data_IF_537329068397
#
_entry.id   IF_537329068397
#
_cell.length_a   1.000
_cell.length_b   1.000
_cell.length_c   1.000
_cell.angle_alpha   90.00
_cell.angle_beta   90.00
_cell.angle_gamma   90.00
#
_symmetry.space_group_name_H-M   'P 1'
#
loop_
_entity.id
_entity.type
_entity.pdbx_description
1 polymer ?
#
# COMPACT_ATOMS: atom_id res chain seq x y z
N UNK A 1 -26.74 -4.77 -45.27
CA UNK A 1 -25.59 -3.53 -45.02
C UNK A 1 -25.66 -3.29 -43.24
N UNK A 2 -24.73 -3.95 -42.41
CA UNK A 2 -24.71 -3.18 -41.31
C UNK A 2 -23.48 -3.77 -40.19
N UNK A 3 -22.60 -4.22 -40.26
CA UNK A 3 -21.50 -4.68 -39.61
C UNK A 3 -20.83 -3.68 -39.33
N UNK A 4 -20.88 -2.40 -39.17
CA UNK A 4 -19.77 -1.16 -39.07
C UNK A 4 -20.17 -0.89 -37.49
N UNK A 5 -21.07 -0.96 -36.53
CA UNK A 5 -21.66 -0.02 -35.24
C UNK A 5 -20.87 -1.19 -34.16
N UNK A 6 -20.63 -2.39 -34.23
CA UNK A 6 -19.99 -2.59 -33.08
C UNK A 6 -18.61 -2.92 -32.81
N UNK A 7 -17.89 -2.22 -34.05
CA UNK A 7 -16.08 -1.75 -33.85
C UNK A 7 -15.83 -0.58 -33.44
N UNK A 8 -16.23 0.15 -33.49
CA UNK A 8 -16.51 1.77 -33.08
C UNK A 8 -16.58 2.01 -31.72
N UNK A 9 -17.92 1.25 -31.12
CA UNK A 9 -17.62 1.36 -30.00
C UNK A 9 -16.65 0.68 -29.08
N UNK A 10 -16.43 -0.49 -29.09
CA UNK A 10 -15.27 -1.10 -28.80
C UNK A 10 -13.73 -0.50 -28.95
N UNK A 11 -13.64 0.31 -30.28
CA UNK A 11 -12.34 0.95 -30.19
C UNK A 11 -12.37 2.41 -28.91
N UNK A 12 -13.60 2.73 -29.10
CA UNK A 12 -13.95 4.16 -28.26
C UNK A 12 -13.62 3.83 -26.88
N UNK A 13 -14.02 2.39 -25.77
CA UNK A 13 -13.84 1.96 -24.64
C UNK A 13 -12.47 1.64 -24.54
N UNK A 14 -11.20 1.35 -25.73
CA UNK A 14 -10.14 1.05 -25.07
C UNK A 14 -9.42 2.40 -25.37
N UNK A 15 -9.79 3.39 -26.43
CA UNK A 15 -8.93 4.68 -26.43
C UNK A 15 -9.38 5.65 -24.87
N UNK A 16 -10.74 5.53 -24.36
CA UNK A 16 -11.00 5.79 -23.20
C UNK A 16 -10.38 5.39 -22.15
N UNK A 17 -10.20 3.89 -21.67
CA UNK A 17 -9.23 3.32 -20.83
C UNK A 17 -7.99 4.00 -20.79
N UNK A 18 -7.31 4.08 -21.90
CA UNK A 18 -5.81 4.27 -22.53
C UNK A 18 -5.41 5.79 -21.85
N UNK A 19 -6.93 6.75 -22.15
CA UNK A 19 -6.78 8.14 -21.71
C UNK A 19 -6.78 8.54 -20.22
N UNK A 20 -7.36 7.04 -19.68
CA UNK A 20 -7.85 6.87 -18.03
C UNK A 20 -6.44 6.02 -17.34
N UNK A 21 -5.62 5.88 -18.40
CA UNK A 21 -4.73 5.14 -17.70
C UNK A 21 -3.73 6.02 -17.52
N UNK A 22 -3.42 6.83 -18.77
CA UNK A 22 -2.76 7.95 -19.03
C UNK A 22 -2.67 8.90 -18.07
N UNK A 23 -3.94 9.43 -17.50
CA UNK A 23 -4.47 10.28 -16.73
C UNK A 23 -3.67 9.95 -14.74
N UNK A 24 -4.28 8.69 -15.07
CA UNK A 24 -3.97 8.52 -13.51
C UNK A 24 -2.44 7.64 -13.49
N UNK A 25 -1.55 7.33 -14.17
CA UNK A 25 0.04 7.63 -14.37
C UNK A 25 0.56 8.99 -14.27
N UNK A 26 -0.38 10.23 -14.92
CA UNK A 26 0.27 10.93 -14.90
C UNK A 26 0.16 11.75 -12.92
N UNK A 27 -1.08 11.51 -12.77
CA UNK A 27 -1.44 11.96 -11.27
C UNK A 27 -0.57 11.30 -10.39
N UNK A 28 -0.17 9.95 -11.10
CA UNK A 28 0.44 8.74 -9.81
C UNK A 28 1.92 9.22 -10.01
N UNK A 29 2.00 10.23 -10.98
CA UNK A 29 3.93 10.61 -11.45
C UNK A 29 3.73 11.68 -10.78
N UNK A 30 2.87 12.63 -10.30
CA UNK A 30 2.61 13.77 -9.16
C UNK A 30 2.97 13.47 -8.16
N UNK A 31 1.84 12.26 -7.90
CA UNK A 31 1.90 11.94 -6.03
C UNK A 31 2.41 10.77 -5.74
N UNK A 32 3.32 10.03 -7.08
CA UNK A 32 4.77 9.27 -6.76
C UNK A 32 5.84 9.62 -7.26
N UNK A 33 5.85 11.11 -6.88
CA UNK A 33 7.20 12.08 -7.01
C UNK A 33 7.22 11.86 -5.51
N UNK A 34 8.61 11.01 -5.56
CA UNK A 34 9.16 10.51 -4.33
C UNK A 34 8.19 9.92 -2.76
N UNK A 35 9.07 8.60 -3.19
CA UNK A 35 9.68 7.53 -1.83
C UNK A 35 9.90 8.64 -0.78
N UNK A 36 8.75 8.77 0.33
CA UNK A 36 8.69 9.51 1.70
C UNK A 36 10.54 9.20 2.00
N UNK A 37 11.00 10.03 2.77
CA UNK A 37 11.64 9.94 3.03
C UNK A 37 11.89 9.56 4.68
N UNK A 38 10.40 8.93 5.39
CA UNK A 38 9.96 8.07 6.29
C UNK A 38 9.71 6.98 5.44
N UNK A 39 9.62 6.45 4.46
CA UNK A 39 9.37 5.06 3.70
C UNK A 39 10.87 4.91 3.68
N UNK A 40 12.09 5.48 3.33
CA UNK A 40 12.65 4.81 2.83
C UNK A 40 13.81 4.88 3.98
N UNK A 41 13.61 5.20 5.45
CA UNK A 41 14.08 4.75 6.42
C UNK A 41 13.58 3.63 6.87
N UNK A 42 12.14 3.46 6.75
CA UNK A 42 11.58 2.09 7.01
C UNK A 42 12.11 1.21 6.43
N UNK A 43 12.28 1.07 5.08
CA UNK A 43 13.16 -0.08 4.39
C UNK A 43 14.22 -0.29 4.70
N UNK A 44 14.86 0.89 5.07
CA UNK A 44 16.67 0.81 5.20
C UNK A 44 16.57 -0.01 6.64
N UNK A 45 15.78 -0.08 7.33
CA UNK A 45 15.88 -0.67 8.71
C UNK A 45 15.67 -2.06 8.68
N UNK A 46 14.33 -2.59 7.92
CA UNK A 46 13.65 -3.63 7.28
C UNK A 46 15.25 -4.38 6.57
N UNK A 47 15.98 -3.44 5.94
CA UNK A 47 16.83 -4.56 5.29
C UNK A 47 18.60 -4.75 6.21
N UNK A 48 18.48 -4.15 6.89
CA UNK A 48 19.61 -4.12 8.19
C UNK A 48 18.69 -5.25 8.92
N UNK A 49 17.58 -5.64 9.46
CA UNK A 49 16.78 -6.71 9.72
C UNK A 49 17.45 -7.50 9.53
N UNK A 50 17.90 -7.93 7.71
CA UNK A 50 17.26 -8.95 6.51
C UNK A 50 16.52 -9.55 6.52
N UNK A 51 14.83 -8.52 6.51
CA UNK A 51 13.74 -8.82 5.96
C UNK A 51 13.78 -8.71 4.11
N UNK A 52 13.42 -9.44 3.33
CA UNK A 52 13.09 -9.22 2.33
C UNK A 52 11.82 -8.99 1.61
N UNK A 53 11.91 -7.35 1.21
CA UNK A 53 10.45 -7.43 1.03
C UNK A 53 10.71 -6.86 -0.82
N UNK A 54 9.45 -6.37 -1.22
CA UNK A 54 9.12 -5.56 -2.36
C UNK A 54 8.51 -4.26 -2.04
N UNK A 55 9.23 -2.87 -2.63
CA UNK A 55 8.81 -1.54 -2.84
C UNK A 55 7.83 -1.43 -3.48
N UNK A 56 6.65 -0.15 -3.69
CA UNK A 56 5.60 -0.23 -4.30
C UNK A 56 5.04 -1.36 -5.17
N UNK A 57 4.69 -2.81 -4.35
CA UNK A 57 4.35 -3.52 -4.67
C UNK A 57 3.17 -3.33 -5.26
N UNK A 58 2.93 -3.49 -7.01
CA UNK A 58 1.73 -3.41 -7.66
C UNK A 58 0.88 -4.63 -7.68
N UNK A 59 -0.47 -4.92 -7.01
CA UNK A 59 -1.40 -6.10 -7.77
C UNK A 59 -1.90 -6.00 -8.31
N UNK A 60 -1.29 -7.35 -9.53
CA UNK A 60 -1.38 -7.24 -10.50
C UNK A 60 -3.19 -7.71 -10.94
N UNK A 61 -3.86 -7.63 -10.24
CA UNK A 61 -5.32 -7.88 -10.01
C UNK A 61 -6.07 -6.95 -10.46
N UNK A 62 -6.29 -5.73 -8.70
CA UNK A 62 -6.61 -4.71 -8.34
C UNK A 62 -6.22 -3.46 -8.87
N UNK A 63 -4.60 -3.61 -9.09
CA UNK A 63 -3.99 -2.14 -9.50
C UNK A 63 -3.44 -1.51 -8.30
N UNK A 64 -3.83 -1.96 -6.31
CA UNK A 64 -3.48 -1.41 -5.91
C UNK A 64 -1.84 -1.58 -5.60
N UNK A 65 -1.21 -0.05 -5.33
CA UNK A 65 0.17 -0.49 -4.78
C UNK A 65 0.35 -0.19 -3.08
N UNK A 66 0.90 -0.97 -2.91
CA UNK A 66 1.11 -1.49 -1.27
C UNK A 66 2.83 -0.86 -1.01
N UNK A 67 2.94 0.14 0.03
CA UNK A 67 4.41 0.38 -0.06
C UNK A 67 5.72 -0.56 -0.01
N UNK A 68 5.36 -1.51 0.89
CA UNK A 68 6.64 -2.76 1.01
C UNK A 68 5.78 -4.02 1.33
N UNK A 69 5.73 -4.93 0.54
CA UNK A 69 5.27 -6.34 0.19
C UNK A 69 6.47 -7.16 1.18
N UNK A 70 6.10 -8.05 2.02
CA UNK A 70 7.53 -8.94 2.81
C UNK A 70 6.98 -10.45 1.59
N UNK A 71 8.38 -10.86 1.63
CA UNK A 71 8.77 -12.10 0.88
C UNK A 71 8.54 -13.13 1.83
N UNK A 72 9.22 -13.35 2.97
CA UNK A 72 9.59 -14.09 4.22
C UNK A 72 8.29 -14.23 4.75
N UNK A 73 7.70 -12.94 4.97
CA UNK A 73 6.14 -13.84 6.01
C UNK A 73 4.89 -14.39 5.33
N UNK A 74 5.00 -15.46 4.68
CA UNK A 74 3.79 -16.46 4.02
C UNK A 74 2.91 -16.82 5.60
N UNK A 75 1.39 -16.65 5.41
CA UNK A 75 0.68 -17.11 6.49
C UNK A 75 0.63 -18.76 6.31
N UNK A 76 0.83 -19.41 6.86
CA UNK A 76 0.25 -20.68 7.22
C UNK A 76 -0.61 -21.61 6.29
N UNK A 77 -2.33 -20.82 5.79
CA UNK A 77 -3.03 -21.66 5.93
C UNK A 77 -3.79 -20.75 4.46
N UNK A 78 -2.47 -20.31 3.88
CA UNK A 78 -3.37 -19.92 2.31
C UNK A 78 -3.30 -18.24 2.44
N UNK A 79 -2.76 -18.17 1.16
CA UNK A 79 -2.58 -16.80 0.88
C UNK A 79 -2.42 -15.61 0.87
N UNK A 80 -2.47 -14.99 2.84
CA UNK A 80 -2.00 -14.21 3.30
C UNK A 80 -0.62 -13.37 3.07
N UNK A 81 -0.56 -12.46 1.69
CA UNK A 81 1.00 -11.70 2.33
C UNK A 81 0.85 -10.72 3.30
N UNK A 82 2.00 -10.47 3.64
CA UNK A 82 2.08 -9.55 4.62
C UNK A 82 2.37 -8.31 4.05
N UNK A 83 2.00 -7.39 3.72
CA UNK A 83 2.18 -5.65 3.71
C UNK A 83 2.51 -4.99 4.56
N UNK A 84 3.03 -3.83 4.79
CA UNK A 84 3.58 -2.43 5.63
C UNK A 84 2.70 -1.17 4.70
N UNK A 85 1.97 -0.87 5.46
CA UNK A 85 1.75 0.47 4.46
C UNK A 85 2.42 2.09 5.56
N UNK A 86 2.69 2.57 4.74
CA UNK A 86 3.72 3.70 5.75
C UNK A 86 2.46 4.66 5.66
N UNK A 87 2.16 5.01 6.87
CA UNK A 87 1.17 6.31 6.67
C UNK A 87 1.94 7.55 7.18
N UNK A 88 2.42 8.61 6.08
CA UNK A 88 2.83 9.90 6.25
C UNK A 88 2.20 10.52 6.95
N UNK A 89 2.37 11.87 7.07
CA UNK A 89 1.41 12.86 7.85
C UNK A 89 0.12 13.43 6.33
N UNK A 90 0.39 13.32 5.29
CA UNK A 90 -0.72 13.47 4.21
C UNK A 90 -2.09 12.39 4.23
N UNK A 91 -1.60 11.20 5.09
CA UNK A 91 -2.87 10.18 5.54
C UNK A 91 -4.00 10.70 6.32
N UNK A 92 -4.06 11.82 7.13
CA UNK A 92 -4.46 11.88 8.36
C UNK A 92 -5.16 13.62 7.90
N UNK A 93 -6.27 14.07 9.09
CA UNK A 93 -7.06 15.31 9.06
C UNK A 93 -5.87 15.89 9.76
N UNK A 94 -5.34 17.50 8.96
CA UNK A 94 -4.49 17.91 9.53
C UNK A 94 -4.54 18.17 11.48
N UNK A 95 -3.98 18.24 11.94
CA UNK A 95 -3.60 18.85 13.37
C UNK A 95 -4.21 17.07 14.24
N UNK A 96 -4.58 16.13 13.92
CA UNK A 96 -5.13 15.22 14.27
C UNK A 96 -4.35 13.99 14.21
N UNK A 97 -4.79 12.28 14.55
CA UNK A 97 -4.20 11.41 13.99
C UNK A 97 -5.25 10.83 13.18
N UNK A 98 -6.53 10.80 12.94
CA UNK A 98 -7.63 10.99 12.86
C UNK A 98 -7.25 10.46 10.82
N UNK A 99 -7.36 9.64 10.69
CA UNK A 99 -6.85 8.94 8.81
C UNK A 99 -8.21 9.64 7.70
N UNK A 100 -7.65 10.09 7.02
CA UNK A 100 -9.18 10.35 5.92
C UNK A 100 -9.41 9.10 5.25
N UNK A 101 -10.20 9.54 4.41
CA UNK A 101 -11.42 8.59 3.99
C UNK A 101 -10.39 7.70 2.74
N UNK A 102 -9.85 8.92 2.09
CA UNK A 102 -9.36 7.50 1.28
C UNK A 102 -8.25 6.45 1.90
N UNK A 103 -7.41 7.37 2.74
CA UNK A 103 -6.82 5.99 3.41
C UNK A 103 -7.50 4.87 4.22
N UNK A 104 -8.68 4.90 4.91
CA UNK A 104 -9.42 4.24 5.18
C UNK A 104 -10.04 2.86 4.16
N UNK A 105 -10.43 3.57 3.59
CA UNK A 105 -10.89 3.05 2.01
C UNK A 105 -9.85 2.45 1.22
N UNK A 106 -8.94 2.52 0.93
CA UNK A 106 -7.68 1.89 0.69
C UNK A 106 -7.36 0.67 1.53
N UNK A 107 -7.11 0.91 2.66
CA UNK A 107 -6.83 -0.43 3.93
C UNK A 107 -7.75 -1.24 3.93
N UNK A 108 -9.24 -1.14 3.41
CA UNK A 108 -10.55 -2.04 3.69
C UNK A 108 -10.43 -2.91 2.53
N UNK A 109 -10.14 -2.44 1.11
CA UNK A 109 -9.89 -3.38 0.26
C UNK A 109 -8.86 -3.82 0.33
N UNK A 110 -7.67 -3.09 0.36
CA UNK A 110 -6.19 -3.97 0.92
C UNK A 110 -6.35 -5.39 1.78
N UNK A 111 -6.92 -5.03 2.77
CA UNK A 111 -7.43 -6.27 3.39
C UNK A 111 -8.04 -7.35 3.01
N UNK A 112 -9.28 -6.98 2.53
CA UNK A 112 -10.42 -7.83 1.70
C UNK A 112 -9.75 -8.61 0.62
N UNK A 113 -9.08 -8.18 0.21
CA UNK A 113 -8.00 -9.12 -0.82
C UNK A 113 -6.98 -9.54 -0.30
N UNK A 114 -7.11 -10.21 1.17
CA UNK A 114 -6.27 -11.16 1.85
C UNK A 114 -4.52 -10.57 1.96
N UNK A 115 -4.66 -9.44 2.07
CA UNK A 115 -2.94 -8.73 2.74
C UNK A 115 -3.72 -8.99 4.30
N UNK A 116 -2.57 -8.97 4.83
CA UNK A 116 -2.23 -8.88 6.08
C UNK A 116 -1.72 -7.08 6.14
N UNK A 117 -2.09 -6.42 6.13
CA UNK A 117 -1.86 -5.16 6.24
C UNK A 117 -1.56 -4.36 6.59
N UNK A 118 -0.46 -4.30 7.48
CA UNK A 118 0.07 -4.05 8.44
C UNK A 118 0.61 -2.12 8.50
N UNK A 119 0.28 -1.29 9.68
CA UNK A 119 0.33 -0.01 9.26
C UNK A 119 1.54 0.57 9.96
N UNK A 120 2.19 1.12 9.73
CA UNK A 120 3.33 2.26 10.60
C UNK A 120 2.91 4.02 10.08
N UNK A 121 2.32 4.37 11.35
CA UNK A 121 1.95 5.65 11.28
C UNK A 121 3.38 6.60 11.56
N UNK A 122 3.17 7.86 10.83
CA UNK A 122 4.51 8.70 10.63
C UNK A 122 4.40 8.90 12.59
N UNK A 123 4.05 9.52 13.38
CA UNK A 123 3.86 9.90 14.70
C UNK A 123 4.86 8.84 15.59
N UNK A 124 4.43 7.73 15.34
CA UNK A 124 5.04 6.46 16.12
C UNK A 124 6.24 6.03 15.44
N UNK A 125 7.08 6.46 14.16
CA UNK A 125 8.20 6.43 13.96
C UNK A 125 8.71 7.70 14.13
N UNK A 126 8.70 8.69 14.50
CA UNK A 126 9.02 10.23 14.55
C UNK A 126 9.67 10.08 16.00
N UNK A 127 8.88 9.35 17.06
CA UNK A 127 9.52 9.28 18.10
C UNK A 127 10.77 8.59 18.75
N UNK A 128 10.80 7.90 17.29
CA UNK A 128 12.08 6.67 17.75
C UNK A 128 13.46 7.16 17.48
N UNK A 129 14.44 7.27 18.62
CA UNK A 129 15.75 8.11 18.33
C UNK A 129 16.89 6.98 18.23
N UNK A 130 16.53 5.97 18.21
CA UNK A 130 17.64 5.08 17.87
C UNK A 130 17.32 4.09 17.14
N UNK A 131 17.96 3.36 16.03
CA UNK A 131 18.18 2.21 15.36
C UNK A 131 17.81 0.74 16.37
N UNK A 132 18.26 0.84 17.31
CA UNK A 132 17.69 -0.58 17.93
C UNK A 132 15.68 -0.18 18.77
N UNK A 133 15.55 1.55 18.70
CA UNK A 133 14.27 1.10 18.38
C UNK A 133 13.03 1.20 17.74
N UNK A 134 13.86 1.53 16.78
CA UNK A 134 13.34 1.25 15.21
C UNK A 134 13.32 -0.37 14.74
N UNK A 135 14.53 -0.95 15.01
CA UNK A 135 14.61 -2.44 15.11
C UNK A 135 12.95 -2.96 15.49
N UNK A 136 13.45 -2.65 17.29
CA UNK A 136 12.55 -3.39 17.78
C UNK A 136 10.84 -3.00 17.79
N UNK A 137 10.73 -1.73 17.28
CA UNK A 137 9.44 -1.37 16.78
C UNK A 137 8.98 -2.53 15.87
N UNK A 138 9.76 -2.42 14.06
CA UNK A 138 9.42 -3.16 13.20
C UNK A 138 9.51 -4.88 13.29
N UNK A 139 10.28 -5.34 14.62
CA UNK A 139 9.64 -6.52 14.64
C UNK A 139 8.30 -6.77 15.63
N UNK A 140 7.67 -5.72 16.62
CA UNK A 140 6.33 -5.84 17.02
C UNK A 140 5.80 -5.55 15.63
N UNK A 141 5.75 -4.95 14.94
CA UNK A 141 4.65 -4.88 13.90
C UNK A 141 5.06 -6.30 12.80
N UNK A 142 5.54 -6.96 12.67
CA UNK A 142 6.04 -7.80 11.80
C UNK A 142 5.38 -8.94 12.84
N UNK A 143 5.23 -9.00 13.96
CA UNK A 143 4.98 -10.28 14.74
C UNK A 143 3.50 -9.74 15.69
N UNK A 144 3.07 -8.69 15.23
CA UNK A 144 1.60 -8.91 15.38
C UNK A 144 0.28 -9.48 14.86
N UNK A 145 -0.84 -10.03 15.19
CA UNK A 145 -1.85 -10.27 14.30
C UNK A 145 -2.83 -8.76 13.82
N UNK A 146 -3.31 -9.00 12.68
CA UNK A 146 -4.24 -8.03 12.56
C UNK A 146 -5.63 -8.44 13.28
N UNK A 147 -5.78 -7.60 14.06
CA UNK A 147 -7.63 -7.44 14.52
C UNK A 147 -8.65 -7.35 13.57
N UNK A 148 -8.91 -8.89 12.75
CA UNK A 148 -9.70 -8.79 12.13
C UNK A 148 -10.85 -9.11 13.01
N UNK A 149 -11.91 -7.54 13.03
CA UNK A 149 -13.33 -7.61 14.12
C UNK A 149 -14.05 -8.44 12.63
N UNK A 150 -14.49 -9.24 12.65
CA UNK A 150 -15.46 -9.94 11.99
C UNK A 150 -16.79 -9.52 12.78
N UNK A 151 -17.14 -8.32 12.66
CA UNK A 151 -18.83 -8.57 12.83
C UNK A 151 -19.93 -8.95 12.00
N UNK A 152 -20.09 -10.40 12.73
CA UNK A 152 -21.47 -10.93 12.33
C UNK A 152 -22.67 -10.05 12.32
#
# INVERSE_FOLDING_TARGET
>A
RSRASSALAAGQMGAEAAICRQAWGASDAEEGKRRSRLQGEVASVLKAMGVEFEEEYVDGHSGYSLDLLLKDFACKEGACAVAIEVDGPSHYAVGTQQRLGRTVMKRRHVQQMGYDLRTLPYWEWDVLQTEEEKELYLRRLLHTTPSVTVSL
#
